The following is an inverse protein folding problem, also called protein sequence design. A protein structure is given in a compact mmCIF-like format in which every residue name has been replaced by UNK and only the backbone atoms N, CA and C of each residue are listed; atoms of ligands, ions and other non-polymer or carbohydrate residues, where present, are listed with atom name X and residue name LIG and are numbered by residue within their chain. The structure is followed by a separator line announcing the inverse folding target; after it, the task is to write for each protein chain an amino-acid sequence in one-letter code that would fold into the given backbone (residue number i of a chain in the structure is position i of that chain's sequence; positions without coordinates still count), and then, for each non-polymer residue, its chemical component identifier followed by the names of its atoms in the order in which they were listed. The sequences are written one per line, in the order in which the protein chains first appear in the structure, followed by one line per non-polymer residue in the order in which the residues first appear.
data_IF_879775365029
#
_entry.id   IF_879775365029
#
_cell.length_a   1.000
_cell.length_b   1.000
_cell.length_c   1.000
_cell.angle_alpha   90.00
_cell.angle_beta   90.00
_cell.angle_gamma   90.00
#
_symmetry.space_group_name_H-M   'P 1'
#
loop_
_entity.id
_entity.type
_entity.pdbx_description
1 polymer ?
#
# COMPACT_ATOMS: atom_id res chain seq x y z
N UNK A 1 9.05 -1.40 -8.06
CA UNK A 1 8.57 -0.28 -8.76
C UNK A 1 7.18 0.14 -8.12
N UNK A 2 6.37 1.35 -7.86
CA UNK A 2 5.62 1.69 -7.25
C UNK A 2 4.64 2.95 -7.99
N UNK A 3 3.46 2.61 -8.22
CA UNK A 3 2.59 3.99 -8.22
C UNK A 3 1.96 4.39 -6.98
N UNK A 4 2.24 6.17 -6.99
CA UNK A 4 1.72 6.40 -6.21
C UNK A 4 0.91 8.17 -5.81
N UNK A 5 -0.47 7.98 -5.24
CA UNK A 5 -1.16 9.02 -6.22
C UNK A 5 -2.17 9.48 -4.59
N UNK A 6 -2.17 10.99 -4.27
CA UNK A 6 -2.28 11.57 -3.58
C UNK A 6 -4.23 11.29 -3.44
N UNK A 7 -4.75 11.15 -2.62
CA UNK A 7 -6.32 11.58 -2.77
C UNK A 7 -6.64 12.61 -1.51
N UNK A 8 -6.55 13.44 -1.95
CA UNK A 8 -6.85 14.94 -1.02
C UNK A 8 -8.59 14.71 -0.54
N UNK A 9 -9.25 13.80 -0.91
CA UNK A 9 -10.39 13.89 -0.34
C UNK A 9 -10.42 13.37 0.48
N UNK A 10 -10.33 11.35 0.77
CA UNK A 10 -9.89 11.12 1.69
C UNK A 10 -8.99 11.09 2.93
N UNK A 11 -7.74 11.97 2.60
CA UNK A 11 -6.96 12.18 3.40
C UNK A 11 -5.64 10.87 3.12
N UNK A 12 -5.76 10.63 2.30
CA UNK A 12 -4.66 9.42 2.02
C UNK A 12 -3.80 9.71 1.00
N UNK A 13 -2.76 9.13 0.94
CA UNK A 13 -1.97 8.43 -0.23
C UNK A 13 -1.62 7.16 -0.45
N UNK A 14 -2.43 7.13 -1.94
CA UNK A 14 -2.08 5.41 -2.27
C UNK A 14 -0.79 4.85 -2.80
N UNK A 15 -0.39 3.64 -2.37
CA UNK A 15 0.79 3.15 -2.85
C UNK A 15 0.56 1.86 -3.53
N UNK A 16 0.59 1.50 -4.73
CA UNK A 16 0.31 0.39 -5.26
C UNK A 16 2.02 0.29 -5.96
N UNK A 17 2.13 -1.11 -5.31
CA UNK A 17 3.13 -2.31 -5.62
C UNK A 17 2.66 -3.02 -6.55
N UNK A 18 3.83 -2.74 -7.70
CA UNK A 18 3.67 -3.81 -8.94
C UNK A 18 3.96 -5.30 -8.58
N UNK A 19 2.79 -6.03 -8.12
CA UNK A 19 3.29 -7.33 -7.61
C UNK A 19 4.26 -8.25 -8.06
N UNK A 20 4.84 -9.05 -6.97
CA UNK A 20 6.31 -9.98 -7.46
C UNK A 20 6.32 -10.74 -8.56
N UNK A 21 7.66 -11.13 -9.05
CA UNK A 21 7.30 -12.32 -10.18
C UNK A 21 6.85 -13.83 -9.96
N UNK A 22 6.10 -13.96 -8.43
CA UNK A 22 5.74 -15.58 -8.49
C UNK A 22 4.42 -15.09 -7.30
N UNK A 23 3.78 -16.24 -7.07
CA UNK A 23 2.61 -16.53 -6.79
C UNK A 23 3.06 -16.33 -4.97
N UNK A 24 4.09 -16.73 -4.69
CA UNK A 24 4.58 -17.10 -3.55
C UNK A 24 5.51 -15.94 -2.70
N UNK A 25 5.86 -15.30 -3.85
CA UNK A 25 6.32 -13.78 -3.16
C UNK A 25 5.03 -12.75 -3.23
N UNK A 26 4.17 -12.86 -4.22
CA UNK A 26 3.02 -12.06 -3.90
C UNK A 26 2.47 -12.23 -2.80
N UNK A 27 2.13 -13.09 -2.02
CA UNK A 27 1.75 -13.81 -0.23
C UNK A 27 2.42 -12.66 0.99
N UNK A 28 4.18 -13.05 0.49
CA UNK A 28 4.83 -12.62 1.31
C UNK A 28 4.78 -10.68 1.28
N UNK A 29 4.63 -10.18 0.06
CA UNK A 29 4.37 -8.86 -0.06
C UNK A 29 3.00 -8.66 0.39
N UNK A 30 2.13 -9.14 0.26
CA UNK A 30 0.81 -9.06 0.73
C UNK A 30 0.77 -8.76 2.41
N UNK A 31 1.32 -10.00 3.28
CA UNK A 31 2.10 -10.08 4.60
C UNK A 31 2.35 -8.93 4.98
N UNK A 32 3.16 -8.17 3.88
CA UNK A 32 4.10 -6.75 4.50
C UNK A 32 3.05 -5.78 4.02
N UNK A 33 2.77 -5.83 3.27
CA UNK A 33 1.51 -4.41 3.23
C UNK A 33 0.62 -4.40 4.06
N UNK A 34 -0.18 -5.51 4.59
CA UNK A 34 -1.10 -5.35 5.62
C UNK A 34 -0.09 -5.21 7.01
N UNK A 35 1.07 -5.63 7.06
CA UNK A 35 1.60 -4.73 8.30
C UNK A 35 2.43 -3.63 8.30
N UNK A 36 2.44 -2.91 7.14
CA UNK A 36 2.69 -1.58 6.91
C UNK A 36 1.24 -0.25 7.13
N UNK A 37 -0.07 -0.75 6.66
CA UNK A 37 -1.03 -0.46 6.84
C UNK A 37 -1.79 -0.39 8.28
N UNK A 38 -0.99 -1.48 9.26
CA UNK A 38 -1.52 -1.28 10.50
C UNK A 38 -0.66 0.03 11.34
N UNK A 39 0.36 0.04 10.94
CA UNK A 39 1.22 1.16 11.74
C UNK A 39 0.47 2.78 10.83
N UNK A 40 -0.56 2.86 10.67
CA UNK A 40 -1.26 4.37 10.19
C UNK A 40 -0.43 5.15 9.45
N UNK A 41 0.67 4.92 9.02
CA UNK A 41 1.64 5.85 8.73
C UNK A 41 0.97 7.23 8.44
N UNK A 42 1.36 8.42 8.18
CA UNK A 42 0.92 9.89 7.99
C UNK A 42 2.23 10.13 6.86
N UNK A 43 1.83 10.21 5.88
CA UNK A 43 3.07 10.99 4.74
C UNK A 43 4.07 12.00 5.88
N UNK A 44 5.20 12.51 5.51
CA UNK A 44 5.73 13.20 6.24
C UNK A 44 5.57 14.41 5.28
N UNK A 45 5.12 15.63 6.46
CA UNK A 45 4.73 17.21 6.04
C UNK A 45 3.28 17.30 5.45
N UNK A 46 2.39 16.26 5.86
CA UNK A 46 1.05 15.89 5.22
C UNK A 46 0.18 15.58 5.92
N UNK A 47 -0.98 15.91 6.10
CA UNK A 47 -2.40 14.52 6.14
C UNK A 47 -2.38 13.72 6.09
N UNK A 48 -2.01 13.28 5.16
CA UNK A 48 -1.76 11.77 4.12
C UNK A 48 -1.66 10.55 5.18
N UNK A 49 -2.70 9.73 5.02
CA UNK A 49 -2.74 8.45 5.42
C UNK A 49 -2.09 7.90 4.27
N UNK A 50 -1.29 6.67 4.70
CA UNK A 50 -0.21 5.82 3.94
C UNK A 50 -1.43 4.66 3.70
N UNK A 51 -1.72 4.44 2.24
CA UNK A 51 -2.54 3.02 2.23
C UNK A 51 -1.44 2.32 0.91
N UNK A 52 -1.17 0.90 1.50
CA UNK A 52 -0.45 0.14 0.73
C UNK A 52 -1.18 -0.83 0.00
N UNK A 53 -1.04 -1.03 -1.19
CA UNK A 53 -1.81 -2.21 -1.83
C UNK A 53 -1.15 -2.79 -3.15
N UNK A 54 -1.33 -3.83 -3.57
CA UNK A 54 -0.36 -4.36 -4.56
C UNK A 54 -1.47 -4.49 -6.32
N UNK A 55 -0.74 -4.56 -6.92
CA UNK A 55 -1.63 -4.80 -8.66
C UNK A 55 -2.36 -5.71 -8.49
N UNK A 56 -1.11 -6.78 -8.02
CA UNK A 56 -1.67 -8.55 -8.36
C UNK A 56 -2.87 -8.82 -7.38
N UNK A 57 -3.44 -7.97 -6.57
CA UNK A 57 -4.76 -8.47 -6.38
C UNK A 57 -5.09 -7.57 -5.01
N UNK A 58 -6.46 -7.74 -4.16
CA UNK A 58 -6.78 -6.83 -2.76
C UNK A 58 -5.97 -7.70 -1.78
N UNK A 59 -5.56 -6.76 -1.08
CA UNK A 59 -5.01 -6.93 0.39
C UNK A 59 -6.53 -7.19 1.00
N UNK A 60 -6.40 -8.45 2.11
CA UNK A 60 -8.04 -8.90 2.55
C UNK A 60 -7.88 -7.79 3.97
N UNK A 61 -8.60 -6.83 4.12
CA UNK A 61 -9.40 -6.39 4.83
C UNK A 61 -10.06 -7.43 6.13
#
# INVERSE_FOLDING_TARGET
EADITPDAKAETLRVVIHGAATPAADRVLFALLELLNQTETIYPGTNLKMIFESAAGKIKS
#
